data_IF_183400267294
#
_entry.id   IF_183400267294
#
_cell.length_a   1.000
_cell.length_b   1.000
_cell.length_c   1.000
_cell.angle_alpha   90.00
_cell.angle_beta   90.00
_cell.angle_gamma   90.00
#
_symmetry.space_group_name_H-M   'P 1'
#
loop_
_entity.id
_entity.type
_entity.pdbx_description
1 polymer ?
#
# COMPACT_ATOMS: atom_id res chain seq x y z
N UNK A 1 0.81 52.51 21.45
CA UNK A 1 -0.43 52.12 20.58
C UNK A 1 0.06 50.45 20.78
N UNK A 2 -0.42 49.54 21.69
CA UNK A 2 -0.49 48.19 21.83
C UNK A 2 -1.00 47.85 20.76
N UNK A 3 -0.56 46.35 20.50
CA UNK A 3 -1.20 45.34 19.64
C UNK A 3 -2.11 44.42 20.41
N UNK A 4 -2.94 44.16 19.81
CA UNK A 4 -4.19 43.39 20.62
C UNK A 4 -3.95 41.83 20.48
N UNK A 5 -3.22 41.00 21.60
CA UNK A 5 -2.90 39.84 21.83
C UNK A 5 -4.19 39.32 21.48
N UNK A 6 -5.18 39.39 21.06
CA UNK A 6 -6.29 38.44 20.94
C UNK A 6 -6.60 37.81 19.10
N UNK A 7 -5.73 38.53 18.38
CA UNK A 7 -5.23 37.63 16.59
C UNK A 7 -4.67 36.33 16.99
N UNK A 8 -3.92 35.95 18.49
CA UNK A 8 -3.35 34.64 17.89
C UNK A 8 -4.46 33.44 18.88
N UNK A 9 -5.09 34.08 19.63
CA UNK A 9 -6.02 32.98 20.55
C UNK A 9 -7.15 32.39 19.58
N UNK A 10 -7.96 32.93 18.44
CA UNK A 10 -8.99 32.27 17.30
C UNK A 10 -7.69 31.32 17.10
N UNK A 11 -6.80 30.62 16.39
CA UNK A 11 -6.33 29.48 15.88
C UNK A 11 -5.96 28.47 16.96
N UNK A 12 -6.13 28.94 17.91
CA UNK A 12 -5.80 27.95 18.80
C UNK A 12 -6.62 27.17 19.52
N UNK A 13 -7.65 27.85 19.32
CA UNK A 13 -9.45 27.46 20.02
C UNK A 13 -9.83 27.01 18.79
N UNK A 14 -9.89 26.96 17.61
CA UNK A 14 -10.05 26.27 16.65
C UNK A 14 -9.36 24.74 16.79
N UNK A 15 -8.22 24.34 16.79
CA UNK A 15 -7.08 23.42 17.13
C UNK A 15 -7.93 22.34 18.26
N UNK A 16 -8.54 22.76 18.56
CA UNK A 16 -8.42 22.08 20.15
C UNK A 16 -9.96 22.22 19.93
N UNK A 17 -11.02 22.52 19.54
CA UNK A 17 -11.93 21.92 18.76
C UNK A 17 -11.97 20.84 17.95
N UNK A 18 -11.23 20.80 17.06
CA UNK A 18 -11.18 19.72 15.92
C UNK A 18 -10.20 18.61 16.93
N UNK A 19 -9.87 18.57 17.49
CA UNK A 19 -8.83 17.43 18.40
C UNK A 19 -10.27 17.07 19.23
N UNK A 20 -11.03 17.38 20.38
CA UNK A 20 -11.96 17.16 20.92
C UNK A 20 -13.36 16.36 20.20
N UNK A 21 -13.47 16.92 18.86
CA UNK A 21 -14.41 16.63 18.14
C UNK A 21 -14.08 14.98 17.58
N UNK A 22 -12.52 15.08 17.63
CA UNK A 22 -12.09 13.59 17.33
C UNK A 22 -12.28 12.78 18.32
N UNK A 23 -12.17 13.00 19.06
CA UNK A 23 -11.64 12.18 20.13
C UNK A 23 -13.40 11.74 20.85
N UNK A 24 -13.95 12.70 20.87
CA UNK A 24 -15.75 12.18 20.98
C UNK A 24 -16.00 11.16 20.58
N UNK A 25 -15.83 10.97 18.81
CA UNK A 25 -16.61 10.26 18.19
C UNK A 25 -15.99 8.70 17.66
N UNK A 26 -14.56 8.60 18.56
CA UNK A 26 -14.82 7.18 19.10
C UNK A 26 -16.10 5.99 19.58
N UNK A 27 -16.15 5.21 18.94
CA UNK A 27 -17.70 4.41 19.85
C UNK A 27 -16.62 3.23 20.57
N UNK A 28 -16.97 3.44 21.88
CA UNK A 28 -16.34 2.41 22.95
C UNK A 28 -16.31 1.14 22.32
N UNK A 29 -15.21 0.24 22.63
CA UNK A 29 -15.08 -0.93 22.14
C UNK A 29 -15.61 -2.08 22.99
N UNK A 30 -16.50 -2.52 22.84
CA UNK A 30 -16.92 -3.81 23.35
C UNK A 30 -16.44 -5.37 23.90
N UNK A 31 -16.63 -5.07 25.50
CA UNK A 31 -16.00 -5.98 25.72
C UNK A 31 -16.62 -7.61 25.23
N UNK A 32 -15.24 -8.35 25.33
CA UNK A 32 -15.28 -9.63 24.96
C UNK A 32 -15.58 -10.41 26.01
N UNK A 33 -16.79 -11.06 26.35
CA UNK A 33 -17.45 -11.88 27.18
C UNK A 33 -16.50 -13.39 26.84
N UNK A 34 -15.90 -13.80 27.90
CA UNK A 34 -15.14 -15.58 27.70
C UNK A 34 -16.04 -15.99 28.00
N UNK A 35 -16.14 -16.91 26.79
CA UNK A 35 -16.76 -18.55 27.03
C UNK A 35 -16.31 -19.34 28.03
N UNK A 36 -16.33 -19.57 29.00
CA UNK A 36 -16.00 -21.00 29.77
C UNK A 36 -16.55 -22.47 28.60
N UNK A 37 -15.50 -22.97 28.18
CA UNK A 37 -16.14 -23.89 27.46
C UNK A 37 -16.14 -25.58 28.62
N UNK A 38 -17.10 -26.08 28.90
CA UNK A 38 -17.59 -27.03 29.65
C UNK A 38 -16.95 -28.44 29.10
N UNK A 39 -16.07 -29.07 30.03
CA UNK A 39 -15.71 -30.37 29.63
C UNK A 39 -16.92 -31.20 29.52
N UNK A 40 -17.13 -32.19 28.51
CA UNK A 40 -17.94 -33.30 28.39
C UNK A 40 -17.62 -34.67 27.81
N UNK A 41 -16.86 -35.55 28.80
CA UNK A 41 -16.16 -36.74 28.08
C UNK A 41 -17.05 -37.50 27.40
N UNK A 42 -17.06 -38.02 26.51
CA UNK A 42 -18.11 -39.09 25.86
C UNK A 42 -16.87 -40.09 24.33
N UNK A 43 -16.63 -41.40 24.61
CA UNK A 43 -16.05 -42.55 24.39
C UNK A 43 -15.62 -43.14 22.57
N UNK A 44 -14.47 -43.13 23.06
CA UNK A 44 -13.44 -43.57 21.73
C UNK A 44 -14.63 -44.68 20.84
N UNK A 45 -14.15 -45.07 19.94
CA UNK A 45 -13.96 -46.21 18.68
C UNK A 45 -12.20 -46.12 18.29
N UNK A 46 -11.52 -47.69 17.96
CA UNK A 46 -10.88 -48.49 18.00
C UNK A 46 -10.19 -48.04 16.67
N UNK A 47 -8.60 -48.23 16.06
CA UNK A 47 -7.97 -47.52 15.34
C UNK A 47 -8.25 -48.21 13.80
N UNK A 48 -8.34 -47.80 12.89
CA UNK A 48 -8.44 -48.12 11.25
C UNK A 48 -6.76 -47.77 10.90
N UNK A 49 -6.56 -49.06 9.83
CA UNK A 49 -5.12 -49.06 9.81
C UNK A 49 -4.54 -47.70 8.90
N UNK A 50 -3.20 -47.32 8.25
CA UNK A 50 -3.02 -46.56 7.63
C UNK A 50 -3.09 -46.93 5.93
N UNK A 51 -3.34 -46.38 4.88
CA UNK A 51 -3.57 -45.80 3.84
C UNK A 51 -2.18 -45.56 3.00
N UNK A 52 -1.63 -46.46 2.23
CA UNK A 52 -0.14 -46.15 1.35
C UNK A 52 -0.86 -44.05 0.63
N UNK A 53 0.54 -43.94 0.75
CA UNK A 53 1.27 -42.63 0.19
C UNK A 53 1.13 -42.67 -1.44
N UNK A 54 0.47 -42.00 -1.50
CA UNK A 54 0.29 -41.65 -3.33
C UNK A 54 1.44 -40.37 -3.24
N UNK A 55 2.49 -41.12 -5.08
CA UNK A 55 3.42 -40.61 -4.86
C UNK A 55 3.17 -38.47 -4.88
N UNK A 56 4.23 -37.61 -5.16
CA UNK A 56 4.09 -36.78 -5.04
C UNK A 56 4.78 -36.80 -6.62
N UNK A 57 3.65 -35.94 -7.08
CA UNK A 57 3.39 -35.59 -8.78
C UNK A 57 4.17 -34.34 -8.45
N UNK A 58 5.58 -34.24 -9.03
CA UNK A 58 6.49 -33.55 -8.63
C UNK A 58 5.76 -32.27 -9.69
N UNK A 59 5.31 -31.21 -9.22
CA UNK A 59 5.04 -29.84 -10.19
C UNK A 59 6.32 -29.41 -10.50
N UNK A 60 7.09 -29.60 -11.55
CA UNK A 60 7.85 -28.57 -11.92
C UNK A 60 6.99 -27.30 -12.29
N UNK A 61 8.20 -26.51 -12.04
CA UNK A 61 8.26 -24.49 -11.88
C UNK A 61 7.69 -24.31 -13.20
N UNK A 62 6.49 -23.72 -13.65
CA UNK A 62 6.48 -23.49 -15.08
C UNK A 62 7.34 -21.70 -14.91
N UNK A 63 8.54 -21.80 -15.80
CA UNK A 63 9.06 -20.71 -15.64
C UNK A 63 9.14 -19.57 -15.41
N UNK A 64 9.24 -18.61 -14.24
CA UNK A 64 9.03 -17.19 -13.94
C UNK A 64 8.87 -15.73 -15.22
N UNK A 65 9.16 -16.00 -16.34
CA UNK A 65 9.03 -15.31 -16.99
C UNK A 65 7.74 -15.04 -17.60
N UNK A 66 7.02 -16.26 -17.62
CA UNK A 66 5.61 -16.15 -18.46
C UNK A 66 4.54 -15.94 -17.57
N UNK A 67 4.82 -16.07 -16.08
CA UNK A 67 4.22 -15.56 -15.38
C UNK A 67 4.30 -14.45 -15.28
N UNK A 68 5.58 -13.44 -14.57
CA UNK A 68 5.54 -11.95 -14.62
C UNK A 68 5.19 -10.97 -16.14
N UNK A 69 4.79 -12.18 -16.84
CA UNK A 69 4.30 -11.11 -18.52
C UNK A 69 2.86 -11.16 -18.37
N UNK A 70 2.44 -11.98 -17.71
CA UNK A 70 1.16 -12.40 -17.90
C UNK A 70 0.13 -11.45 -16.32
N UNK A 71 1.10 -11.60 -15.49
CA UNK A 71 1.14 -11.14 -14.51
C UNK A 71 0.67 -9.49 -14.25
N UNK A 72 1.43 -9.03 -14.80
CA UNK A 72 2.36 -7.39 -14.91
C UNK A 72 0.64 -6.87 -16.43
N UNK A 73 0.26 -7.90 -17.56
CA UNK A 73 -0.74 -7.29 -18.23
C UNK A 73 -1.76 -7.25 -17.95
N UNK A 74 -2.31 -7.94 -17.01
CA UNK A 74 -3.95 -7.77 -16.29
C UNK A 74 -4.03 -6.35 -15.07
N UNK A 75 -2.93 -6.13 -14.50
CA UNK A 75 -2.87 -5.26 -13.56
C UNK A 75 -2.45 -4.02 -14.59
N UNK A 76 -1.78 -4.17 -15.29
CA UNK A 76 -0.93 -2.83 -16.18
C UNK A 76 -2.31 -2.84 -17.24
N UNK A 77 -3.63 -3.71 -17.32
CA UNK A 77 -4.73 -3.68 -17.89
C UNK A 77 -5.82 -2.60 -17.85
N UNK A 78 -6.42 -1.92 -18.67
CA UNK A 78 -7.26 -0.62 -18.55
C UNK A 78 -8.20 -0.59 -18.17
N UNK A 79 -8.79 -2.01 -17.67
CA UNK A 79 -10.08 -2.25 -17.15
C UNK A 79 -10.10 -3.27 -15.65
N UNK A 80 -9.77 -2.53 -14.64
CA UNK A 80 -9.19 -3.50 -13.07
C UNK A 80 -10.32 -4.10 -12.86
N UNK A 81 -11.87 -3.60 -13.02
CA UNK A 81 -13.04 -4.21 -12.60
C UNK A 81 -13.03 -5.57 -13.10
N UNK A 82 -13.02 -5.64 -14.41
CA UNK A 82 -12.91 -7.07 -15.01
C UNK A 82 -11.65 -8.15 -14.49
N UNK A 83 -10.48 -7.76 -14.12
CA UNK A 83 -9.04 -7.81 -13.66
C UNK A 83 -9.59 -8.57 -11.95
N UNK A 84 -10.25 -7.33 -11.17
CA UNK A 84 -10.59 -7.78 -9.94
C UNK A 84 -11.69 -9.15 -9.97
N UNK A 85 -12.73 -8.87 -10.48
CA UNK A 85 -13.58 -10.32 -11.27
C UNK A 85 -12.83 -11.33 -11.03
N UNK A 86 -11.97 -11.38 -11.63
CA UNK A 86 -11.04 -12.67 -12.27
C UNK A 86 -9.93 -13.03 -10.96
N UNK A 87 -9.59 -12.17 -10.52
CA UNK A 87 -8.96 -12.29 -8.97
C UNK A 87 -9.56 -13.03 -7.68
N UNK A 88 -11.15 -12.38 -8.00
CA UNK A 88 -11.72 -12.46 -6.83
C UNK A 88 -12.37 -13.94 -6.50
N UNK A 89 -11.81 -15.10 -7.63
CA UNK A 89 -12.34 -16.55 -7.72
C UNK A 89 -10.79 -17.37 -7.27
N UNK A 90 -9.95 -16.91 -7.59
CA UNK A 90 -8.30 -17.39 -7.00
C UNK A 90 -8.44 -17.07 -5.67
N UNK A 91 -8.61 -15.73 -5.33
CA UNK A 91 -8.38 -15.56 -3.84
C UNK A 91 -9.73 -15.85 -3.12
N UNK A 92 -11.08 -16.02 -3.31
CA UNK A 92 -11.78 -17.13 -2.49
C UNK A 92 -11.40 -18.73 -2.10
N UNK A 93 -10.23 -18.96 -3.26
CA UNK A 93 -9.96 -20.13 -3.33
C UNK A 93 -8.35 -19.91 -2.48
N UNK A 94 -7.99 -19.27 -2.04
CA UNK A 94 -6.87 -19.21 -0.97
C UNK A 94 -5.45 -18.83 -1.29
N UNK A 95 -5.62 -18.33 -2.93
CA UNK A 95 -4.33 -18.18 -3.99
C UNK A 95 -3.95 -16.56 -2.96
N UNK A 96 -2.54 -16.46 -2.39
CA UNK A 96 -1.82 -15.48 -1.36
C UNK A 96 -1.84 -14.05 -2.54
N UNK A 97 -1.42 -14.51 -3.50
CA UNK A 97 -1.09 -13.45 -4.92
C UNK A 97 -2.05 -12.96 -5.40
N UNK A 98 -3.41 -13.55 -5.16
CA UNK A 98 -4.74 -13.12 -6.10
C UNK A 98 -5.17 -12.14 -4.93
N UNK A 99 -5.22 -12.70 -3.58
CA UNK A 99 -5.68 -11.72 -2.44
C UNK A 99 -4.67 -10.47 -2.58
N UNK A 100 -3.53 -10.58 -2.60
CA UNK A 100 -2.89 -9.20 -2.87
C UNK A 100 -2.90 -8.35 -3.75
N UNK A 101 -3.26 -8.75 -4.77
CA UNK A 101 -3.35 -8.13 -6.35
C UNK A 101 -5.07 -7.35 -6.35
N UNK A 102 -5.87 -8.41 -5.78
CA UNK A 102 -7.09 -7.77 -5.42
C UNK A 102 -7.52 -6.75 -4.37
N UNK A 103 -6.42 -6.91 -3.09
CA UNK A 103 -5.93 -5.54 -2.35
C UNK A 103 -5.99 -4.29 -2.98
N UNK A 104 -5.09 -4.73 -3.78
CA UNK A 104 -4.12 -3.22 -4.44
C UNK A 104 -5.59 -2.47 -5.61
N UNK A 105 -5.87 -3.61 -6.19
CA UNK A 105 -7.29 -2.72 -6.89
C UNK A 105 -8.23 -2.25 -6.03
N UNK A 106 -8.64 -2.95 -5.42
CA UNK A 106 -9.70 -2.13 -4.18
C UNK A 106 -9.12 -0.73 -3.97
N UNK A 107 -7.75 -0.90 -3.61
CA UNK A 107 -7.33 0.15 -3.04
C UNK A 107 -6.86 1.25 -3.72
N UNK A 108 -6.59 0.58 -5.22
CA UNK A 108 -6.68 2.02 -6.37
C UNK A 108 -7.84 2.56 -6.62
N UNK A 109 -8.99 1.72 -6.55
CA UNK A 109 -10.33 1.83 -6.68
C UNK A 109 -11.26 2.89 -6.08
N UNK A 110 -11.36 2.11 -4.50
CA UNK A 110 -12.06 2.80 -3.89
C UNK A 110 -12.50 4.31 -3.75
N UNK A 111 -11.63 5.08 -3.70
CA UNK A 111 -11.86 6.38 -3.99
C UNK A 111 -12.73 6.65 -4.88
N UNK A 112 -12.62 6.12 -6.26
CA UNK A 112 -14.07 6.42 -7.53
C UNK A 112 -15.01 5.10 -7.08
N UNK A 113 -14.69 4.14 -6.88
CA UNK A 113 -16.35 3.17 -6.58
C UNK A 113 -17.41 3.76 -4.75
N UNK A 114 -16.60 4.63 -4.68
CA UNK A 114 -17.52 5.31 -3.37
C UNK A 114 -18.69 5.97 -4.29
N UNK A 115 -18.27 6.93 -4.77
CA UNK A 115 -19.32 7.74 -5.70
C UNK A 115 -18.54 8.16 -7.31
N UNK A 116 -19.09 6.97 -8.33
CA UNK A 116 -18.73 7.63 -9.39
C UNK A 116 -18.97 8.76 -10.04
N UNK A 117 -20.41 9.44 -9.83
CA UNK A 117 -20.64 10.38 -10.31
C UNK A 117 -20.63 11.66 -9.76
N UNK A 118 -20.48 11.85 -8.12
CA UNK A 118 -19.34 12.60 -7.69
C UNK A 118 -17.84 12.66 -8.37
N UNK A 119 -17.26 11.48 -8.38
CA UNK A 119 -15.84 11.07 -8.83
C UNK A 119 -16.08 12.45 -9.94
N UNK A 120 -16.79 12.26 -11.02
CA UNK A 120 -17.03 12.69 -12.38
C UNK A 120 -17.28 14.05 -12.21
N UNK A 121 -17.98 14.59 -11.43
CA UNK A 121 -18.49 16.13 -11.02
C UNK A 121 -17.33 16.85 -10.29
N UNK A 122 -16.25 16.31 -9.22
CA UNK A 122 -15.29 16.73 -8.90
C UNK A 122 -13.85 16.82 -9.74
N UNK A 123 -13.90 16.21 -11.40
CA UNK A 123 -12.40 16.30 -11.97
C UNK A 123 -13.28 17.05 -12.71
N UNK A 124 -14.77 17.50 -12.88
CA UNK A 124 -15.00 18.71 -13.80
C UNK A 124 -14.81 19.87 -13.10
N UNK A 125 -15.25 19.56 -11.82
CA UNK A 125 -14.70 20.76 -10.85
C UNK A 125 -13.50 21.23 -10.80
N UNK A 126 -12.52 20.27 -10.49
CA UNK A 126 -10.73 20.59 -11.35
C UNK A 126 -10.65 21.65 -12.15
N UNK A 127 -11.34 21.08 -13.45
CA UNK A 127 -11.12 21.27 -14.64
C UNK A 127 -11.37 23.06 -14.82
N UNK A 128 -13.06 23.37 -14.02
CA UNK A 128 -13.28 24.56 -14.07
C UNK A 128 -12.84 25.63 -13.42
N UNK A 129 -11.94 25.16 -12.16
CA UNK A 129 -10.95 25.92 -11.61
C UNK A 129 -9.51 26.30 -12.30
N UNK A 130 -8.81 25.94 -12.79
CA UNK A 130 -8.55 26.28 -14.14
C UNK A 130 -7.14 26.45 -12.78
N UNK A 131 -6.51 25.77 -11.85
CA UNK A 131 -5.75 25.86 -11.09
C UNK A 131 -4.19 25.65 -11.93
N UNK A 132 -2.82 25.90 -11.65
CA UNK A 132 -2.03 25.63 -12.36
C UNK A 132 -1.48 23.91 -12.27
N UNK A 133 -2.20 23.16 -11.91
CA UNK A 133 -2.01 21.69 -11.73
C UNK A 133 -3.35 20.84 -12.35
N UNK A 134 -4.58 21.65 -12.49
CA UNK A 134 -5.72 21.45 -12.79
C UNK A 134 -5.78 20.27 -14.44
N UNK A 135 -5.00 20.67 -15.11
CA UNK A 135 -5.16 19.62 -16.58
C UNK A 135 -4.37 18.40 -15.95
N UNK A 136 -3.32 17.99 -15.10
CA UNK A 136 -2.83 16.99 -14.97
C UNK A 136 -3.46 15.96 -13.82
N UNK A 137 -4.26 16.74 -12.64
CA UNK A 137 -5.02 16.12 -12.39
C UNK A 137 -6.26 15.97 -12.68
N UNK A 138 -7.02 16.49 -13.74
CA UNK A 138 -8.23 15.81 -14.61
C UNK A 138 -7.43 14.28 -15.27
N UNK A 139 -6.18 14.59 -15.89
CA UNK A 139 -6.00 13.49 -16.37
C UNK A 139 -5.40 11.94 -15.69
N UNK A 140 -4.88 12.38 -14.56
CA UNK A 140 -4.96 11.69 -13.44
C UNK A 140 -6.21 10.78 -13.33
N UNK A 141 -6.98 11.64 -12.77
CA UNK A 141 -8.24 11.05 -12.46
C UNK A 141 -9.28 10.61 -13.88
N UNK A 142 -9.33 10.79 -14.83
CA UNK A 142 -9.59 10.44 -16.16
C UNK A 142 -8.93 8.82 -15.90
N UNK A 143 -7.99 8.78 -15.81
CA UNK A 143 -7.14 7.25 -15.83
C UNK A 143 -7.88 6.27 -14.70
N UNK A 144 -7.73 7.17 -13.36
CA UNK A 144 -8.50 5.97 -12.45
C UNK A 144 -9.79 5.95 -13.12
N UNK A 145 -10.83 6.97 -13.38
CA UNK A 145 -12.29 6.79 -14.01
C UNK A 145 -12.11 5.24 -14.76
N UNK A 146 -11.76 5.56 -15.60
CA UNK A 146 -11.56 4.64 -16.85
C UNK A 146 -10.89 3.05 -16.40
N UNK A 147 -9.97 3.28 -15.55
CA UNK A 147 -9.23 1.97 -15.15
C UNK A 147 -10.69 1.27 -14.06
N UNK A 148 -11.24 2.09 -13.23
CA UNK A 148 -12.23 1.60 -12.41
C UNK A 148 -13.68 1.78 -13.08
N UNK A 149 -13.67 1.85 -14.31
CA UNK A 149 -15.41 2.13 -14.55
C UNK A 149 -15.78 0.44 -14.48
N UNK A 150 -16.98 0.13 -13.90
CA UNK A 150 -17.67 -0.90 -13.46
C UNK A 150 -17.76 -0.72 -12.13
N UNK A 151 -16.69 -0.15 -11.30
CA UNK A 151 -17.20 -0.65 -9.92
C UNK A 151 -17.98 0.97 -8.88
N UNK A 152 -19.09 0.06 -8.11
CA UNK A 152 -20.20 0.93 -7.93
C UNK A 152 -20.02 0.38 -6.40
N UNK A 153 -20.72 1.78 -5.49
CA UNK A 153 -21.06 2.00 -4.28
C UNK A 153 -20.97 0.31 -3.57
N UNK A 154 -21.88 -0.26 -4.48
CA UNK A 154 -22.48 -1.80 -3.60
C UNK A 154 -21.08 -2.53 -3.89
N UNK A 155 -19.96 -2.61 -4.53
CA UNK A 155 -19.01 -3.72 -4.28
C UNK A 155 -18.18 -3.58 -3.45
N UNK A 156 -18.59 -2.78 -2.15
CA UNK A 156 -17.75 -3.48 -0.91
C UNK A 156 -16.27 -2.82 -0.77
N UNK A 157 -15.59 -2.13 -1.53
CA UNK A 157 -14.00 -1.60 -1.88
C UNK A 157 -14.15 -1.00 -0.19
N UNK A 158 -14.28 -1.35 1.10
CA UNK A 158 -14.06 -0.80 2.08
C UNK A 158 -12.60 -0.86 2.02
N UNK A 159 -12.32 -0.06 3.58
CA UNK A 159 -10.65 -0.28 3.98
C UNK A 159 -10.86 -1.65 4.77
N UNK A 160 -11.92 -2.08 5.34
CA UNK A 160 -11.32 -3.27 6.18
C UNK A 160 -11.87 -4.78 5.30
N UNK A 161 -12.15 -4.03 3.96
CA UNK A 161 -12.02 -5.57 2.92
C UNK A 161 -10.68 -5.21 2.48
N UNK A 162 -9.61 -4.42 2.25
CA UNK A 162 -8.74 -4.10 1.45
C UNK A 162 -7.22 -5.01 2.64
N UNK A 163 -7.68 -4.57 4.09
CA UNK A 163 -7.08 -5.12 5.15
C UNK A 163 -7.31 -6.81 5.48
N UNK A 164 -8.61 -7.04 4.93
CA UNK A 164 -8.89 -8.77 4.88
C UNK A 164 -7.88 -9.08 3.88
N UNK A 165 -8.16 -8.67 2.52
CA UNK A 165 -7.09 -9.48 1.45
C UNK A 165 -5.71 -9.23 2.06
N UNK A 166 -5.38 -7.75 2.42
CA UNK A 166 -3.80 -8.22 2.59
C UNK A 166 -3.38 -9.07 3.73
N UNK A 167 -4.70 -9.05 5.11
CA UNK A 167 -4.20 -10.27 5.79
C UNK A 167 -4.29 -11.99 5.73
N UNK A 168 -4.95 -12.12 4.13
CA UNK A 168 -5.02 -13.50 3.71
C UNK A 168 -3.95 -13.46 2.84
N UNK A 169 -3.76 -12.56 2.63
CA UNK A 169 -2.41 -12.99 1.07
C UNK A 169 -0.95 -12.97 2.16
N UNK A 170 -0.90 -12.34 3.05
CA UNK A 170 0.34 -11.79 4.05
C UNK A 170 0.09 -13.38 5.35
N UNK A 171 -0.93 -13.82 5.18
CA UNK A 171 -0.68 -15.27 6.02
C UNK A 171 0.01 -16.59 4.91
N UNK A 172 -0.73 -16.48 3.31
CA UNK A 172 -0.13 -17.04 2.76
C UNK A 172 1.25 -17.02 2.37
N UNK A 173 1.99 -16.17 3.00
CA UNK A 173 3.18 -15.90 2.20
C UNK A 173 3.76 -14.77 1.56
N UNK A 174 2.54 -13.75 1.16
CA UNK A 174 2.54 -12.83 0.37
C UNK A 174 3.69 -12.20 1.29
N UNK A 175 4.97 -11.50 0.66
CA UNK A 175 5.83 -10.20 1.58
C UNK A 175 5.71 -9.37 1.42
N UNK A 176 4.92 -9.02 0.30
CA UNK A 176 4.49 -7.10 -0.14
C UNK A 176 3.12 -7.31 0.86
N UNK A 177 2.04 -7.99 0.97
CA UNK A 177 1.16 -7.91 1.36
C UNK A 177 1.62 -7.56 3.22
N UNK A 178 2.65 -8.32 3.68
CA UNK A 178 2.85 -7.91 5.14
C UNK A 178 3.21 -7.11 5.11
N UNK A 179 4.26 -6.46 4.26
CA UNK A 179 5.00 -5.28 4.25
C UNK A 179 3.92 -3.99 4.25
N UNK A 180 2.77 -3.97 3.41
CA UNK A 180 1.64 -3.40 3.60
C UNK A 180 0.80 -3.08 4.76
N UNK A 181 0.79 -4.20 5.38
CA UNK A 181 0.04 -4.10 6.59
C UNK A 181 1.14 -3.72 7.85
N UNK A 182 2.17 -3.70 7.81
CA UNK A 182 3.34 -3.32 8.47
C UNK A 182 2.99 -1.23 8.36
N UNK A 183 2.74 -0.87 6.58
CA UNK A 183 2.75 0.09 6.50
C UNK A 183 1.39 0.61 6.93
N UNK A 184 0.62 0.25 7.22
CA UNK A 184 -0.48 0.34 7.74
C UNK A 184 -1.03 0.48 9.43
N UNK A 185 0.08 0.13 9.82
CA UNK A 185 0.03 -0.02 11.28
C UNK A 185 -0.74 -1.09 11.68
N UNK A 186 -0.61 -2.63 10.87
CA UNK A 186 -1.78 -3.36 11.22
C UNK A 186 -0.39 -4.64 10.74
N UNK A 187 0.35 -4.88 11.57
CA UNK A 187 1.33 -5.84 11.06
C UNK A 187 0.96 -7.04 12.11
N UNK A 188 1.82 -8.17 11.23
CA UNK A 188 1.08 -9.81 11.97
C UNK A 188 1.42 -9.91 12.97
N UNK A 189 2.49 -9.19 13.20
CA UNK A 189 3.29 -9.56 15.10
C UNK A 189 3.47 -8.15 15.73
N UNK A 190 3.28 -8.30 16.50
CA UNK A 190 4.01 -6.54 17.21
C UNK A 190 5.42 -6.67 17.55
N UNK A 191 6.36 -5.73 17.87
CA UNK A 191 7.68 -5.80 18.49
C UNK A 191 8.53 -5.61 17.43
N UNK A 192 9.85 -4.88 18.07
CA UNK A 192 10.63 -4.84 17.35
C UNK A 192 11.20 -5.47 16.41
N UNK A 193 11.31 -6.70 17.06
CA UNK A 193 12.46 -7.76 16.08
C UNK A 193 11.81 -8.24 14.66
N UNK A 194 10.18 -8.37 14.82
CA UNK A 194 9.59 -8.42 13.75
C UNK A 194 9.51 -7.57 12.45
N UNK A 195 9.60 -6.03 13.29
CA UNK A 195 9.95 -4.91 11.97
C UNK A 195 11.36 -5.24 11.56
N UNK A 196 12.53 -5.12 12.24
CA UNK A 196 13.65 -5.36 11.45
C UNK A 196 13.84 -6.85 10.63
N UNK A 197 13.30 -7.65 11.14
CA UNK A 197 13.12 -9.15 10.41
C UNK A 197 12.44 -8.69 8.92
N UNK A 198 11.28 -8.36 8.76
CA UNK A 198 10.27 -7.95 7.70
C UNK A 198 11.48 -7.10 6.58
N UNK A 199 11.95 -5.88 7.75
CA UNK A 199 12.57 -4.98 6.62
C UNK A 199 13.64 -5.58 5.94
N UNK A 200 14.69 -6.83 6.78
CA UNK A 200 15.76 -7.44 5.85
C UNK A 200 15.13 -8.56 5.05
N UNK A 201 13.92 -9.07 4.89
CA UNK A 201 13.54 -10.25 4.17
C UNK A 201 13.20 -9.25 3.13
N UNK A 202 12.06 -8.25 3.12
CA UNK A 202 11.91 -7.21 1.83
C UNK A 202 13.71 -6.62 0.94
N UNK A 203 14.56 -6.71 1.82
CA UNK A 203 15.56 -6.05 0.98
C UNK A 203 16.45 -6.96 0.50
N UNK A 204 16.45 -8.50 0.99
CA UNK A 204 16.83 -9.59 0.77
C UNK A 204 16.31 -10.21 -0.51
N UNK A 205 14.64 -10.01 -0.87
CA UNK A 205 13.74 -10.31 -2.01
C UNK A 205 14.11 -9.88 -3.15
N UNK A 206 14.56 -8.38 -3.21
CA UNK A 206 14.31 -7.56 -4.12
C UNK A 206 13.42 -6.98 -4.93
N UNK A 207 12.40 -7.65 -4.51
CA UNK A 207 11.19 -7.95 -4.94
C UNK A 207 10.27 -5.92 -4.95
N UNK A 208 9.99 -5.77 -6.11
CA UNK A 208 9.80 -3.97 -6.27
C UNK A 208 8.16 -3.35 -6.09
N UNK A 209 7.35 -4.90 -5.62
CA UNK A 209 6.25 -5.03 -5.14
C UNK A 209 6.18 -4.47 -3.28
N UNK A 210 7.41 -5.60 -3.45
CA UNK A 210 7.18 -5.79 -1.43
C UNK A 210 8.55 -4.21 -0.75
N UNK A 211 8.96 -3.75 -1.42
CA UNK A 211 9.70 -1.85 -1.44
C UNK A 211 8.60 -0.89 -1.22
N UNK A 212 7.33 -1.02 -2.30
CA UNK A 212 6.77 0.39 -2.25
C UNK A 212 5.57 0.05 -1.51
N UNK A 213 5.26 -1.21 -1.30
CA UNK A 213 4.44 -1.87 -0.24
C UNK A 213 4.66 -1.02 1.00
N UNK A 214 6.40 -1.40 1.79
CA UNK A 214 6.98 -1.57 2.87
C UNK A 214 6.72 0.29 3.15
N UNK A 215 7.44 1.18 1.94
CA UNK A 215 7.68 2.75 1.53
C UNK A 215 6.82 3.57 2.68
N UNK A 216 5.31 3.55 2.94
CA UNK A 216 5.32 4.44 3.88
C UNK A 216 5.47 4.28 4.98
N UNK A 217 5.95 2.82 5.81
CA UNK A 217 6.26 2.11 6.98
C UNK A 217 7.66 3.16 7.02
N UNK A 218 8.30 3.13 6.55
CA UNK A 218 9.96 3.71 6.47
C UNK A 218 10.19 5.09 6.78
N UNK A 219 9.25 6.08 6.30
CA UNK A 219 8.98 6.99 5.76
C UNK A 219 9.15 8.26 7.51
N UNK A 220 8.86 9.08 7.73
CA UNK A 220 8.51 10.12 9.13
C UNK A 220 7.94 9.26 10.71
N UNK A 221 7.16 8.05 10.03
CA UNK A 221 6.43 7.49 10.64
C UNK A 221 7.41 6.57 11.29
N UNK A 222 8.28 5.99 11.07
CA UNK A 222 9.27 5.32 11.47
C UNK A 222 10.54 6.18 12.05
N UNK A 223 10.19 7.38 12.39
CA UNK A 223 11.23 8.16 13.27
C UNK A 223 11.18 7.80 15.19
N UNK A 224 12.35 7.75 15.29
CA UNK A 224 12.30 7.29 16.89
C UNK A 224 12.21 5.72 17.23
N UNK A 225 11.29 5.32 15.66
CA UNK A 225 11.08 3.52 16.00
C UNK A 225 12.85 2.95 16.42
N UNK A 226 13.34 2.18 17.61
CA UNK A 226 14.40 1.43 17.57
C UNK A 226 14.42 0.13 16.51
N UNK A 227 13.33 -0.38 16.52
CA UNK A 227 13.23 -1.44 15.35
C UNK A 227 13.38 -1.10 14.03
N UNK A 228 13.44 -0.15 13.17
CA UNK A 228 13.69 0.28 12.06
C UNK A 228 14.98 1.25 12.37
N UNK A 229 15.46 1.56 13.36
CA UNK A 229 17.38 2.29 13.10
C UNK A 229 18.11 1.68 12.30
N UNK A 230 18.65 2.64 11.40
CA UNK A 230 19.84 2.55 10.16
C UNK A 230 19.34 2.06 9.10
N UNK A 231 17.86 1.51 9.03
CA UNK A 231 17.14 0.82 7.58
C UNK A 231 16.60 1.53 7.00
N UNK A 232 17.50 2.89 6.58
CA UNK A 232 16.93 4.24 5.57
C UNK A 232 15.27 4.10 5.74
N UNK A 233 15.26 4.86 7.47
CA UNK A 233 14.01 4.77 8.21
C UNK A 233 14.10 6.14 8.59
N UNK A 234 12.99 6.51 9.04
CA UNK A 234 12.47 7.73 10.13
C UNK A 234 13.02 9.28 9.63
N UNK A 235 13.17 9.23 8.11
CA UNK A 235 13.08 10.77 7.65
C UNK A 235 12.40 11.01 6.45
N UNK A 236 12.03 12.18 6.00
CA UNK A 236 10.97 12.54 4.97
C UNK A 236 11.67 12.33 3.84
N UNK A 237 12.93 11.65 3.65
CA UNK A 237 13.09 11.42 2.61
C UNK A 237 13.40 9.57 2.11
N UNK A 238 13.64 9.19 3.38
CA UNK A 238 13.08 7.87 3.45
C UNK A 238 12.24 6.92 2.90
N UNK A 239 10.85 7.70 2.55
CA UNK A 239 9.98 6.95 2.13
C UNK A 239 9.80 6.72 0.42
N UNK A 240 10.44 8.14 0.02
CA UNK A 240 11.01 8.50 -1.17
C UNK A 240 12.28 7.58 -1.97
N UNK A 241 12.71 7.30 -1.01
CA UNK A 241 14.29 5.96 -1.02
C UNK A 241 13.50 5.06 -1.59
N UNK A 242 13.13 4.30 -0.64
CA UNK A 242 12.21 3.10 -1.00
C UNK A 242 11.39 2.74 -2.03
N UNK A 243 10.65 3.91 -2.43
CA UNK A 243 9.99 4.21 -3.86
C UNK A 243 11.16 4.09 -4.79
N UNK A 244 12.20 4.78 -5.07
CA UNK A 244 13.34 4.91 -6.06
C UNK A 244 13.64 3.49 -6.40
N UNK A 245 14.27 3.03 -4.96
CA UNK A 245 14.66 1.23 -5.00
C UNK A 245 13.73 0.68 -5.62
N UNK A 246 12.50 0.49 -5.47
CA UNK A 246 11.48 0.23 -5.98
C UNK A 246 11.44 -0.04 -7.83
N UNK A 247 11.58 1.27 -8.04
CA UNK A 247 11.49 1.77 -9.47
C UNK A 247 13.33 0.89 -10.22
N UNK A 248 14.28 1.21 -9.71
CA UNK A 248 15.07 0.49 -9.95
C UNK A 248 15.48 -0.83 -10.00
N UNK A 249 14.32 -1.32 -9.03
CA UNK A 249 14.18 -2.69 -8.66
C UNK A 249 13.36 -3.69 -10.16
N UNK A 250 12.62 -2.78 -10.91
CA UNK A 250 11.95 -2.76 -12.18
C UNK A 250 10.22 -2.61 -11.86
N UNK A 251 9.95 -2.03 -10.86
CA UNK A 251 8.70 -1.19 -10.75
C UNK A 251 8.30 -0.89 -11.87
N UNK A 252 6.95 -0.50 -12.37
CA UNK A 252 6.65 0.46 -13.43
C UNK A 252 6.39 1.77 -12.86
N UNK A 253 7.31 2.96 -13.31
CA UNK A 253 7.33 4.57 -12.35
C UNK A 253 7.32 4.97 -13.33
N UNK A 254 6.90 4.53 -14.47
CA UNK A 254 6.75 5.55 -16.09
C UNK A 254 6.08 6.73 -15.48
N UNK A 255 5.63 7.39 -16.58
CA UNK A 255 4.70 8.58 -16.62
C UNK A 255 2.85 8.40 -16.05
N UNK A 256 2.50 7.24 -16.89
CA UNK A 256 1.29 6.99 -16.75
C UNK A 256 1.27 5.63 -15.40
N UNK A 257 2.46 5.10 -15.28
CA UNK A 257 2.24 4.78 -13.96
C UNK A 257 1.28 4.71 -12.62
N UNK A 258 1.08 3.53 -12.00
CA UNK A 258 0.06 3.43 -10.72
C UNK A 258 0.74 4.37 -9.81
N UNK A 259 1.95 4.69 -9.08
CA UNK A 259 2.45 5.40 -8.74
C UNK A 259 2.13 6.65 -8.92
N UNK A 260 2.48 7.04 -10.31
CA UNK A 260 2.17 8.87 -10.69
C UNK A 260 0.93 8.85 -10.59
N UNK A 261 0.10 8.29 -11.14
CA UNK A 261 -1.41 8.37 -11.34
C UNK A 261 -1.76 8.45 -9.45
N UNK A 262 -1.69 7.70 -8.79
CA UNK A 262 -1.87 7.88 -7.22
C UNK A 262 -1.32 9.06 -6.19
N UNK A 263 -0.34 9.63 -6.84
CA UNK A 263 0.47 11.08 -6.42
C UNK A 263 -0.12 12.50 -6.57
N UNK A 264 -0.67 12.00 -8.09
CA UNK A 264 -1.28 13.12 -8.91
C UNK A 264 -2.96 13.13 -8.42
N UNK A 265 -3.87 12.01 -8.74
CA UNK A 265 -5.61 11.65 -8.77
C UNK A 265 -5.86 12.24 -7.58
N UNK A 266 -4.63 11.88 -6.20
CA UNK A 266 -5.52 11.91 -4.55
C UNK A 266 -4.37 12.50 -3.92
N UNK A 267 -2.88 12.39 -3.94
CA UNK A 267 -2.52 13.33 -3.52
C UNK A 267 -2.36 15.05 -3.84
N UNK A 268 -2.68 15.46 -4.92
CA UNK A 268 -2.47 16.29 -5.84
C UNK A 268 -0.87 17.29 -6.15
N UNK A 269 -0.32 16.03 -5.81
CA UNK A 269 1.04 16.14 -6.59
C UNK A 269 1.62 16.16 -7.81
N UNK A 270 1.58 16.86 -8.82
CA UNK A 270 1.45 16.43 -9.83
C UNK A 270 2.75 16.94 -10.95
N UNK A 271 3.70 15.68 -11.59
CA UNK A 271 4.68 16.27 -12.24
C UNK A 271 4.07 17.50 -13.40
N UNK A 272 4.93 18.21 -13.54
CA UNK A 272 4.35 19.71 -14.46
C UNK A 272 4.72 18.85 -16.18
N UNK A 273 5.31 17.87 -15.96
CA UNK A 273 5.77 17.25 -17.52
C UNK A 273 5.13 16.06 -17.90
N UNK A 274 4.61 15.59 -18.53
CA UNK A 274 3.53 14.63 -18.46
C UNK A 274 4.79 13.61 -18.71
N UNK A 275 5.62 13.60 -19.52
CA UNK A 275 6.55 12.71 -19.87
C UNK A 275 7.45 12.30 -18.72
N UNK A 276 7.29 13.00 -17.80
CA UNK A 276 8.59 12.75 -16.52
C UNK A 276 8.31 11.41 -15.73
N UNK A 277 9.40 10.05 -15.58
CA UNK A 277 9.00 9.20 -14.80
C UNK A 277 9.45 9.82 -13.28
N UNK A 278 8.59 8.67 -12.20
CA UNK A 278 8.65 8.96 -10.98
C UNK A 278 9.66 9.62 -10.01
N UNK A 279 10.96 8.69 -11.07
CA UNK A 279 12.51 9.07 -10.60
C UNK A 279 12.91 10.65 -10.98
N UNK A 280 12.51 11.35 -11.97
CA UNK A 280 12.82 12.58 -12.30
C UNK A 280 12.03 13.47 -11.88
N UNK A 281 10.44 12.81 -11.73
CA UNK A 281 9.57 13.95 -10.77
C UNK A 281 10.01 14.24 -9.45
N UNK A 282 10.58 13.08 -8.85
CA UNK A 282 11.13 13.37 -7.16
C UNK A 282 12.09 13.95 -6.72
N UNK A 283 13.09 14.04 -7.85
CA UNK A 283 14.49 14.45 -8.19
C UNK A 283 14.03 16.05 -8.19
N UNK A 284 12.67 16.50 -8.97
CA UNK A 284 12.85 17.99 -9.22
C UNK A 284 11.64 18.48 -8.44
N UNK A 285 10.81 17.87 -7.57
CA UNK A 285 9.69 18.12 -6.93
C UNK A 285 10.14 18.07 -5.73
N UNK A 286 10.74 17.69 -4.71
CA UNK A 286 10.71 16.78 -3.44
C UNK A 286 12.14 16.84 -3.01
N UNK A 287 13.40 16.60 -3.41
CA UNK A 287 14.63 16.61 -3.53
C UNK A 287 15.72 18.00 -3.63
N UNK A 288 15.90 18.86 -2.53
CA UNK A 288 16.67 20.26 -2.89
C UNK A 288 17.67 19.50 -3.53
N UNK A 289 18.55 20.18 -4.11
CA UNK A 289 19.92 20.07 -4.92
C UNK A 289 20.91 19.73 -4.15
N UNK A 290 21.34 20.18 -2.32
CA UNK A 290 22.09 19.61 -1.54
C UNK A 290 21.69 18.15 -0.96
N UNK A 291 20.34 17.31 -1.31
CA UNK A 291 19.76 16.34 -1.29
C UNK A 291 20.07 15.22 -1.96
N UNK A 292 20.23 15.81 -2.81
CA UNK A 292 20.36 14.93 -4.39
C UNK A 292 21.16 13.94 -3.75
N UNK A 293 22.71 13.79 -3.62
CA UNK A 293 23.76 12.85 -3.04
C UNK A 293 22.91 12.15 -1.76
N UNK A 294 22.35 12.65 -0.81
CA UNK A 294 21.90 11.96 -0.06
C UNK A 294 20.87 10.85 -0.32
N UNK A 295 19.94 11.43 -0.92
CA UNK A 295 18.87 10.99 -1.86
C UNK A 295 19.88 9.58 -2.43
N UNK A 296 20.78 9.61 -3.03
CA UNK A 296 21.12 8.74 -4.07
C UNK A 296 22.18 7.12 -3.34
N UNK A 297 22.53 8.21 -1.99
CA UNK A 297 23.30 6.84 -0.79
C UNK A 297 22.04 6.31 -0.38
N UNK A 298 20.84 6.57 -0.25
CA UNK A 298 20.00 6.14 0.37
C UNK A 298 19.48 4.86 -0.58
N UNK A 299 18.95 5.61 -1.91
CA UNK A 299 18.59 4.05 -3.04
C UNK A 299 19.79 3.26 -3.13
N UNK A 300 20.99 3.58 -3.42
CA UNK A 300 22.40 2.65 -3.23
C UNK A 300 22.03 1.52 -2.51
N UNK A 301 22.06 2.32 -1.24
CA UNK A 301 22.32 1.19 -0.19
C UNK A 301 21.06 -0.08 0.39
N UNK A 302 19.94 0.82 -0.49
CA UNK A 302 18.64 -0.17 -0.40
C UNK A 302 18.53 -1.20 -2.11
N UNK A 303 19.31 -0.94 -2.79
CA UNK A 303 19.55 -1.81 -4.30
C UNK A 303 20.68 -2.71 -3.83
N UNK A 304 21.28 -2.42 -3.55
CA UNK A 304 23.29 -3.06 -3.21
C UNK A 304 23.21 -4.09 -2.27
N UNK A 305 22.71 -5.15 -3.02
CA UNK A 305 23.07 -6.21 -1.52
C UNK A 305 23.85 -7.09 -1.27
N UNK A 306 25.13 -6.35 -1.48
CA UNK A 306 26.32 -7.07 -1.46
C UNK A 306 27.41 -6.72 0.06
N UNK A 307 26.21 -5.83 0.75
CA UNK A 307 26.63 -5.63 2.28
C UNK A 307 26.47 -6.38 3.16
N UNK A 308 25.54 -7.50 3.04
CA UNK A 308 24.71 -8.27 4.58
C UNK A 308 26.12 -9.53 4.01
N UNK A 309 27.26 -9.57 3.97
CA UNK A 309 28.22 -10.68 4.06
C UNK A 309 29.62 -10.26 4.30
N UNK A 310 29.58 -9.36 5.70
CA UNK A 310 31.04 -9.33 6.14
C UNK A 310 30.85 -8.72 7.73
#
# INVERSE_FOLDING_TARGET
MSRPTWLLLAPAALLLGVVAYRALSLPPAPAAAVPTAAVAAGAAPAPAAPAPAAPASALLPASTPARLRGETEGERGADLYRAAQQLSIAAAHGDPEASWRLSRIYDYCAGYAMDPIGYGADTRAIADARLPISAQMVQARARVGRRCAGFVPGDGLTRQTIVAQRVQAARGGNLAAEAALLALGQPLHAGAEYKRDLVARVRASGDPDAYVALAPAMGLAASGDDGLDGRVAGTQFSELAWQLAACRLGLDCGPDSELMTRYCANGGICSRDPTQDFSSFVYDAAVPRQGTDTMNDMVNRLVDSTGAGS
#
